data_IF_416848677986
#
_entry.id   IF_416848677986
#
_cell.length_a   1.000
_cell.length_b   1.000
_cell.length_c   1.000
_cell.angle_alpha   90.00
_cell.angle_beta   90.00
_cell.angle_gamma   90.00
#
_symmetry.space_group_name_H-M   'P 1'
#
loop_
_entity.id
_entity.type
_entity.pdbx_description
1 polymer ?
#
# COMPACT_ATOMS: atom_id res chain seq x y z
N UNK A 1 38.13 -6.43 -12.04
CA UNK A 1 37.60 -5.11 -11.33
C UNK A 1 35.78 -5.61 -10.89
N UNK A 2 35.46 -5.66 -9.38
CA UNK A 2 34.54 -5.76 -8.83
C UNK A 2 33.75 -5.01 -9.07
N UNK A 3 32.30 -5.44 -9.19
CA UNK A 3 31.13 -4.43 -9.25
C UNK A 3 31.40 -3.35 -8.47
N UNK A 4 31.31 -3.73 -7.40
CA UNK A 4 31.18 -3.13 -6.17
C UNK A 4 31.99 -1.87 -6.38
N UNK A 5 33.57 -2.16 -6.53
CA UNK A 5 34.19 -1.29 -6.94
C UNK A 5 33.84 -0.22 -7.49
N UNK A 6 33.92 -0.78 -9.25
CA UNK A 6 32.89 0.45 -10.11
C UNK A 6 31.93 1.60 -9.03
N UNK A 7 30.92 0.85 -8.60
CA UNK A 7 30.23 1.96 -7.73
C UNK A 7 30.33 2.35 -6.75
N UNK A 8 31.74 2.41 -6.12
CA UNK A 8 32.41 2.97 -5.17
C UNK A 8 32.40 4.54 -5.77
N UNK A 9 32.82 5.57 -4.45
CA UNK A 9 33.20 6.95 -4.82
C UNK A 9 35.02 7.08 -5.55
N UNK A 10 34.91 7.86 -6.12
CA UNK A 10 36.43 7.92 -6.31
C UNK A 10 37.30 8.21 -5.27
N UNK A 11 36.92 8.73 -4.28
CA UNK A 11 37.94 8.70 -3.20
C UNK A 11 37.62 7.65 -2.51
N UNK A 12 37.24 6.50 -2.74
CA UNK A 12 37.74 5.22 -2.04
C UNK A 12 38.13 3.88 -3.59
N UNK A 13 38.45 4.65 -4.41
CA UNK A 13 39.16 3.96 -5.19
C UNK A 13 38.61 3.12 -6.30
N UNK A 14 37.33 3.95 -6.29
CA UNK A 14 36.29 3.45 -7.63
C UNK A 14 35.67 4.31 -8.64
N UNK A 15 34.76 4.07 -9.25
CA UNK A 15 34.95 5.01 -10.47
C UNK A 15 33.00 6.09 -10.70
N UNK A 16 32.77 5.88 -9.38
CA UNK A 16 31.66 6.50 -8.70
C UNK A 16 30.12 6.63 -10.11
N UNK A 17 30.59 5.05 -10.58
CA UNK A 17 29.60 4.39 -11.97
C UNK A 17 28.06 4.51 -11.14
N UNK A 18 27.05 5.19 -12.02
CA UNK A 18 25.69 5.20 -11.56
C UNK A 18 25.15 3.62 -11.63
N UNK A 19 24.57 2.84 -10.35
CA UNK A 19 23.85 2.09 -10.66
C UNK A 19 22.11 2.31 -11.06
N UNK A 20 22.20 2.01 -12.33
CA UNK A 20 20.47 1.95 -12.67
C UNK A 20 19.84 1.31 -11.95
N UNK A 21 19.85 -0.22 -12.07
CA UNK A 21 18.70 -0.51 -11.05
C UNK A 21 18.49 0.00 -9.71
N UNK A 22 19.11 -0.17 -9.06
CA UNK A 22 19.17 1.13 -7.45
C UNK A 22 18.61 2.38 -7.98
N UNK A 23 18.73 3.10 -8.65
CA UNK A 23 18.21 4.23 -9.23
C UNK A 23 16.85 3.79 -9.87
N UNK A 24 16.50 3.46 -10.53
CA UNK A 24 14.92 2.47 -10.84
C UNK A 24 14.34 2.77 -8.89
N UNK A 25 14.66 2.12 -8.46
CA UNK A 25 13.96 1.34 -6.92
C UNK A 25 13.76 2.32 -6.33
N UNK A 26 14.90 3.60 -6.13
CA UNK A 26 15.02 4.80 -5.41
C UNK A 26 13.75 5.43 -6.44
N UNK A 27 13.51 5.66 -7.14
CA UNK A 27 12.30 6.28 -8.24
C UNK A 27 11.07 5.88 -7.19
N UNK A 28 10.84 4.40 -7.59
CA UNK A 28 10.05 3.74 -7.04
C UNK A 28 9.64 4.18 -5.35
N UNK A 29 10.80 4.14 -4.57
CA UNK A 29 10.38 4.69 -3.45
C UNK A 29 9.87 6.28 -2.95
N UNK A 30 10.21 6.62 -4.34
CA UNK A 30 9.51 8.02 -4.60
C UNK A 30 8.20 8.09 -4.71
N UNK A 31 7.59 7.05 -5.78
CA UNK A 31 6.46 6.94 -5.69
C UNK A 31 5.60 6.57 -5.06
N UNK A 32 5.79 5.63 -4.23
CA UNK A 32 5.44 4.63 -3.33
C UNK A 32 5.35 5.85 -1.75
N UNK A 33 6.42 6.55 -1.52
CA UNK A 33 5.67 7.67 -0.72
C UNK A 33 5.13 8.81 -1.34
N UNK A 34 4.69 9.34 -2.25
CA UNK A 34 3.58 10.12 -3.14
C UNK A 34 2.21 8.91 -3.10
N UNK A 35 2.22 7.87 -3.41
CA UNK A 35 1.12 7.30 -3.00
C UNK A 35 0.11 6.81 -1.92
N UNK A 36 1.50 6.76 -0.52
CA UNK A 36 0.86 7.13 0.63
C UNK A 36 0.44 8.37 1.42
N UNK A 37 0.54 9.60 0.45
CA UNK A 37 0.44 10.87 0.73
C UNK A 37 -1.16 10.84 0.90
N UNK A 38 -1.82 10.60 2.62
CA UNK A 38 -3.17 10.55 2.93
C UNK A 38 -3.81 12.12 2.82
N UNK A 39 -2.76 13.25 2.68
CA UNK A 39 -3.05 14.73 2.92
C UNK A 39 -4.21 15.05 1.98
N UNK A 40 -4.64 16.26 1.75
CA UNK A 40 -4.94 16.90 1.03
C UNK A 40 -4.42 16.79 -0.72
N UNK A 41 -2.99 17.04 -0.45
CA UNK A 41 -1.99 17.26 -1.79
C UNK A 41 -1.92 15.67 -2.40
N UNK A 42 -2.72 14.92 -1.90
CA UNK A 42 -2.57 13.53 -2.64
C UNK A 42 -2.78 13.64 -3.83
N UNK A 43 -1.69 13.16 -4.30
CA UNK A 43 -2.11 13.16 -6.04
C UNK A 43 -2.66 12.55 -6.78
N UNK A 44 -3.28 12.78 -7.71
CA UNK A 44 -4.96 12.57 -8.21
C UNK A 44 -4.72 10.61 -8.94
N UNK A 45 -3.28 10.36 -9.39
CA UNK A 45 -2.83 9.00 -9.74
C UNK A 45 -2.90 8.15 -8.83
N UNK A 46 -2.76 8.08 -7.59
CA UNK A 46 -2.90 7.50 -6.34
C UNK A 46 -4.26 6.86 -6.19
N UNK A 47 -5.45 7.65 -6.41
CA UNK A 47 -6.48 7.54 -6.21
C UNK A 47 -7.15 6.45 -7.56
N UNK A 48 -6.76 6.46 -8.74
CA UNK A 48 -6.55 5.35 -9.80
C UNK A 48 -6.25 4.40 -9.58
N UNK A 49 -4.29 4.39 -8.76
CA UNK A 49 -3.81 2.95 -8.44
C UNK A 49 -4.84 1.88 -7.27
N UNK A 50 -5.28 2.99 -6.79
CA UNK A 50 -6.33 2.60 -5.48
C UNK A 50 -7.53 1.42 -6.60
N UNK A 51 -8.00 2.37 -6.76
CA UNK A 51 -9.27 1.49 -7.70
C UNK A 51 -8.71 0.54 -8.68
N UNK A 52 -7.44 0.35 -9.40
CA UNK A 52 -7.06 -0.44 -9.96
C UNK A 52 -6.99 -1.56 -9.35
N UNK A 53 -5.85 -1.28 -8.00
CA UNK A 53 -5.53 -2.39 -7.48
C UNK A 53 -6.58 -3.11 -6.28
N UNK A 54 -7.40 -2.03 -5.99
CA UNK A 54 -9.19 -2.72 -5.97
C UNK A 54 -9.90 -3.88 -6.64
N UNK A 55 -9.79 -3.48 -7.46
CA UNK A 55 -10.67 -4.38 -8.98
C UNK A 55 -9.72 -5.52 -9.23
N UNK A 56 -8.12 -5.18 -8.95
CA UNK A 56 -7.55 -6.96 -9.37
C UNK A 56 -7.25 -8.12 -7.98
N UNK A 57 -8.40 -8.20 -7.46
CA UNK A 57 -8.41 -9.34 -6.33
C UNK A 57 -8.19 -10.77 -6.63
N UNK A 58 -7.81 -11.34 -5.53
CA UNK A 58 -8.09 -12.97 -5.71
C UNK A 58 -9.67 -13.39 -5.06
N UNK A 59 -9.97 -14.55 -5.50
CA UNK A 59 -11.02 -15.18 -4.72
C UNK A 59 -11.14 -15.75 -3.93
N UNK A 60 -10.21 -15.42 -3.01
CA UNK A 60 -10.68 -15.70 -1.50
C UNK A 60 -10.44 -14.26 -1.17
N UNK A 61 -10.54 -13.05 -1.49
CA UNK A 61 -10.94 -11.66 -0.95
C UNK A 61 -12.42 -11.46 -1.39
N UNK A 62 -12.99 -12.27 -1.65
CA UNK A 62 -14.31 -11.66 -2.44
C UNK A 62 -15.34 -11.54 -1.17
N UNK A 63 -15.45 -11.57 -0.25
CA UNK A 63 -16.17 -11.55 1.11
C UNK A 63 -15.83 -9.97 1.30
N UNK A 64 -14.70 -9.24 1.02
CA UNK A 64 -14.45 -7.87 1.06
C UNK A 64 -15.16 -7.23 -0.63
N UNK A 65 -15.90 -6.26 -0.30
CA UNK A 65 -17.05 -5.74 -0.90
C UNK A 65 -15.64 -4.71 -1.35
N UNK A 66 -15.86 -4.30 -3.00
CA UNK A 66 -15.31 -3.54 -3.90
C UNK A 66 -15.01 -2.06 -3.02
N UNK A 67 -16.12 -1.65 -2.28
CA UNK A 67 -16.32 0.08 -2.08
C UNK A 67 -15.45 -0.57 -0.91
N UNK A 68 -15.49 -1.53 -0.09
CA UNK A 68 -14.27 -1.46 0.86
C UNK A 68 -13.23 -1.26 0.51
N UNK A 69 -12.97 -1.69 -0.24
CA UNK A 69 -11.20 -1.69 -0.57
C UNK A 69 -10.76 -0.74 -0.79
N UNK A 70 -10.58 0.08 0.03
CA UNK A 70 -9.89 1.43 -0.12
C UNK A 70 -8.25 1.69 0.03
N UNK A 71 -7.01 0.90 0.63
CA UNK A 71 -5.97 1.08 0.42
C UNK A 71 -5.37 -0.40 0.81
N UNK A 72 -4.73 -0.98 -0.15
CA UNK A 72 -4.03 -2.37 0.13
C UNK A 72 -2.77 -2.61 1.32
N UNK A 73 -2.23 -1.21 1.83
CA UNK A 73 -1.29 -0.70 2.71
C UNK A 73 -1.66 -0.95 4.05
N UNK A 74 -2.87 -0.09 4.16
CA UNK A 74 -4.14 0.02 5.17
C UNK A 74 -4.72 -1.18 5.59
N UNK A 75 -4.93 -2.27 4.83
CA UNK A 75 -6.14 -2.80 5.21
C UNK A 75 -5.06 -4.57 4.59
N UNK A 76 -6.21 -5.39 5.14
CA UNK A 76 -5.53 -6.99 5.33
C UNK A 76 -5.91 -7.75 4.00
N UNK A 77 -6.85 -7.21 3.25
CA UNK A 77 -7.20 -7.87 2.05
C UNK A 77 -5.83 -7.86 0.97
N UNK A 78 -5.59 -9.08 0.09
CA UNK A 78 -5.12 -8.97 -1.15
C UNK A 78 -5.20 -8.34 -2.55
N UNK A 79 -4.25 -8.18 -2.83
CA UNK A 79 -4.53 -7.98 -4.41
C UNK A 79 -3.64 -9.19 -5.50
N UNK A 80 -3.86 -9.36 -6.57
CA UNK A 80 -3.26 -10.15 -7.67
C UNK A 80 -2.25 -9.44 -8.41
N UNK A 81 -0.90 -9.22 -7.71
CA UNK A 81 0.05 -8.42 -8.10
C UNK A 81 0.45 -9.02 -9.92
N UNK A 82 0.29 -10.14 -10.13
CA UNK A 82 0.32 -10.28 -11.99
C UNK A 82 -0.54 -9.97 -12.57
N UNK A 83 -1.64 -9.51 -12.28
CA UNK A 83 -2.68 -8.80 -13.37
C UNK A 83 -2.56 -7.51 -13.20
N UNK A 84 -1.80 -6.65 -12.31
CA UNK A 84 -1.81 -5.57 -12.34
C UNK A 84 -0.91 -4.63 -13.26
N UNK A 85 -0.84 -3.76 -14.01
CA UNK A 85 -0.31 -3.15 -14.82
C UNK A 85 1.34 -3.02 -14.28
N UNK A 86 2.72 -2.83 -15.25
CA UNK A 86 3.86 -3.05 -14.74
C UNK A 86 4.48 -2.03 -13.83
N UNK A 87 3.43 -0.67 -13.89
CA UNK A 87 4.17 -0.01 -12.81
C UNK A 87 3.94 -0.20 -11.45
N UNK A 88 2.65 -0.26 -11.51
CA UNK A 88 1.87 -0.87 -10.24
C UNK A 88 2.36 -1.94 -9.56
N UNK A 89 2.78 -2.67 -10.90
CA UNK A 89 3.66 -4.46 -9.93
C UNK A 89 4.60 -4.07 -9.11
N UNK A 90 5.29 -3.10 -9.78
CA UNK A 90 6.53 -3.04 -9.83
C UNK A 90 6.27 -2.36 -8.22
N UNK A 91 5.59 -1.05 -8.26
CA UNK A 91 5.46 -0.30 -6.49
C UNK A 91 4.99 -0.81 -5.56
N UNK A 92 4.00 -2.07 -6.15
CA UNK A 92 3.54 -3.25 -5.00
C UNK A 92 4.85 -3.97 -4.64
N UNK A 93 5.76 -4.21 -5.55
CA UNK A 93 7.19 -5.20 -5.48
C UNK A 93 8.05 -4.35 -4.34
N UNK A 94 8.11 -3.34 -4.91
CA UNK A 94 9.19 -2.85 -4.05
C UNK A 94 9.24 -2.09 -2.95
N UNK A 95 7.44 -1.62 -2.64
CA UNK A 95 7.11 -1.69 -1.23
C UNK A 95 7.39 -3.18 -0.38
N UNK A 96 6.80 -3.94 -0.96
CA UNK A 96 7.10 -5.53 0.08
C UNK A 96 8.48 -5.43 0.05
N UNK A 97 9.23 -5.56 -1.03
CA UNK A 97 11.06 -5.58 -0.96
C UNK A 97 11.08 -4.97 0.42
N UNK A 98 11.25 -3.50 0.26
CA UNK A 98 11.62 -2.98 1.68
C UNK A 98 10.62 -3.18 2.51
N UNK A 99 9.77 -4.20 3.58
CA UNK A 99 8.95 -4.15 3.91
C UNK A 99 8.19 -2.81 4.26
N UNK A 100 7.49 -1.84 3.78
CA UNK A 100 6.54 -0.48 4.44
C UNK A 100 5.53 -1.25 4.72
N UNK A 101 5.33 -1.08 5.99
CA UNK A 101 4.00 -0.70 6.63
C UNK A 101 3.52 -0.19 7.31
N UNK A 102 2.38 0.15 8.54
CA UNK A 102 2.08 1.09 8.78
C UNK A 102 2.92 0.36 10.43
N UNK A 103 3.58 1.66 10.99
CA UNK A 103 5.02 1.79 11.55
C UNK A 103 4.55 3.15 12.61
N UNK A 104 4.67 2.74 14.42
CA UNK A 104 4.77 3.96 14.40
C UNK A 104 4.52 4.09 16.34
N UNK A 105 5.45 5.24 16.93
CA UNK A 105 5.60 4.65 18.46
C UNK A 105 4.34 5.26 19.03
N UNK A 106 4.18 6.42 18.51
CA UNK A 106 2.79 6.99 19.53
C UNK A 106 1.70 7.92 18.13
N UNK A 107 1.13 6.92 17.12
CA UNK A 107 0.09 7.53 16.48
C UNK A 107 -1.09 8.83 17.47
N UNK A 108 -0.90 9.92 16.20
CA UNK A 108 -2.35 10.56 17.31
C UNK A 108 -3.39 10.46 17.21
N UNK A 109 -4.28 10.68 17.93
CA UNK A 109 -5.70 9.78 17.37
C UNK A 109 -6.30 10.03 16.47
N UNK A 110 -5.98 11.60 16.05
CA UNK A 110 -6.49 11.99 14.71
C UNK A 110 -6.60 11.07 13.67
N UNK A 111 -5.02 10.22 12.97
CA UNK A 111 -4.34 9.98 12.41
C UNK A 111 -5.48 8.60 12.49
N UNK A 112 -5.75 8.02 14.04
CA UNK A 112 -6.40 6.83 14.20
C UNK A 112 -7.77 6.84 13.81
N UNK A 113 -8.38 7.87 13.63
CA UNK A 113 -9.88 7.89 13.28
C UNK A 113 -9.56 8.14 11.40
N UNK A 114 -8.57 8.16 10.83
CA UNK A 114 -8.71 8.61 9.63
C UNK A 114 -8.71 6.86 9.00
N UNK A 115 -7.95 5.99 10.19
CA UNK A 115 -7.89 4.82 9.76
C UNK A 115 -9.05 3.90 8.50
N UNK A 116 -9.03 2.94 8.21
CA UNK A 116 -9.85 2.11 7.65
C UNK A 116 -10.67 1.42 8.90
N UNK A 117 -11.72 1.68 9.04
CA UNK A 117 -12.32 0.89 10.08
C UNK A 117 -12.48 -0.74 10.06
N UNK A 118 -13.10 -1.50 8.54
CA UNK A 118 -13.03 -2.44 8.04
C UNK A 118 -11.84 -3.04 7.52
N UNK A 119 -11.71 -4.06 7.50
CA UNK A 119 -10.18 -5.04 7.39
C UNK A 119 -9.36 -4.08 7.61
N UNK A 120 -9.01 -3.50 8.55
CA UNK A 120 -7.52 -2.61 9.22
C UNK A 120 -6.28 -3.69 9.24
N UNK A 121 -5.30 -3.15 8.99
CA UNK A 121 -4.27 -3.90 9.35
C UNK A 121 -3.60 -4.17 10.39
N UNK A 122 -3.94 -3.70 11.62
CA UNK A 122 -3.86 -3.94 13.02
C UNK A 122 -5.34 -4.55 13.88
N UNK A 123 -6.26 -4.31 12.79
CA UNK A 123 -7.10 -5.33 13.75
C UNK A 123 -7.50 -6.69 14.07
N UNK A 124 -7.79 -6.89 15.16
CA UNK A 124 -7.82 -8.15 16.02
C UNK A 124 -9.23 -8.83 15.25
N UNK A 125 -10.24 -8.43 14.46
CA UNK A 125 -11.64 -8.57 14.38
C UNK A 125 -11.39 -9.84 13.22
N UNK A 126 -12.14 -10.86 13.06
CA UNK A 126 -12.11 -11.60 12.23
C UNK A 126 -12.91 -11.21 10.68
N UNK A 127 -12.75 -11.98 9.74
CA UNK A 127 -13.53 -11.61 8.29
C UNK A 127 -15.15 -12.17 8.73
N UNK A 128 -15.55 -12.86 9.76
CA UNK A 128 -16.31 -13.61 9.95
C UNK A 128 -17.28 -12.14 10.48
N UNK A 129 -17.04 -11.53 11.51
CA UNK A 129 -17.10 -10.68 12.42
C UNK A 129 -17.51 -9.47 11.41
N UNK A 130 -16.86 -9.00 9.94
CA UNK A 130 -16.50 -8.19 9.49
C UNK A 130 -17.78 -8.02 8.34
N UNK A 131 -18.64 -9.56 7.95
CA UNK A 131 -19.72 -9.76 6.81
C UNK A 131 -21.18 -10.51 7.67
N UNK A 132 -20.82 -10.77 8.84
CA UNK A 132 -21.72 -11.93 9.65
C UNK A 132 -23.42 -11.17 9.92
N UNK A 133 -23.05 -10.28 10.35
CA UNK A 133 -24.13 -8.91 10.69
C UNK A 133 -25.02 -8.44 10.01
N UNK A 134 -26.58 -8.34 10.13
CA UNK A 134 -26.93 -7.02 9.08
C UNK A 134 -26.59 -6.25 9.53
N UNK A 135 -26.83 -5.91 10.91
CA UNK A 135 -25.80 -4.43 11.35
C UNK A 135 -24.47 -4.11 10.77
N UNK A 136 -23.79 -5.17 10.50
CA UNK A 136 -22.50 -4.69 9.69
C UNK A 136 -22.88 -4.52 8.29
N UNK A 137 -23.56 -5.03 7.89
CA UNK A 137 -23.93 -4.75 6.37
C UNK A 137 -24.75 -3.22 6.30
N UNK A 138 -25.41 -3.19 7.25
CA UNK A 138 -26.75 -2.15 7.64
C UNK A 138 -25.35 -0.33 7.50
N UNK A 139 -24.38 -0.80 8.59
CA UNK A 139 -23.18 0.34 8.94
C UNK A 139 -22.39 0.39 7.46
N UNK A 140 -22.05 -0.49 6.61
CA UNK A 140 -20.91 -0.45 5.60
C UNK A 140 -22.11 0.02 4.52
N UNK A 141 -23.35 -0.22 3.84
CA UNK A 141 -24.24 -0.08 2.56
C UNK A 141 -24.88 1.18 2.90
N UNK A 142 -25.58 1.66 3.62
CA UNK A 142 -26.41 2.49 4.12
C UNK A 142 -25.87 4.08 4.91
N UNK A 143 -25.25 3.58 6.15
CA UNK A 143 -24.54 4.68 6.72
C UNK A 143 -22.82 4.54 6.85
N UNK A 144 -22.82 4.05 5.25
CA UNK A 144 -21.38 4.11 4.42
C UNK A 144 -20.41 4.45 5.54
N UNK A 145 -20.09 4.07 6.59
CA UNK A 145 -19.00 4.09 7.65
C UNK A 145 -17.44 3.52 6.95
N UNK A 146 -16.72 4.46 7.18
CA UNK A 146 -15.25 3.84 6.29
C UNK A 146 -14.12 3.89 7.40
N UNK A 147 -14.18 4.74 8.57
CA UNK A 147 -13.40 5.35 9.58
C UNK A 147 -13.93 5.27 10.72
N UNK A 148 -12.43 4.93 11.58
CA UNK A 148 -12.72 4.71 13.28
C UNK A 148 -13.10 5.63 13.78
#
# INVERSE_FOLDING_TARGET
VNKETIYAPITSGGRNLLDIPVRNEAILVTWIRSYLDFSPNRPLWAYAADAVIAHNTPASEENVSLEQRSNVFLQSWKTRTNKLPEDLKSLVKTAQKYNVCLDGLAISPGIQRDMPIWYHVKSKATRRLFNSSEQVKCLKNRHKVRSV
#
